data_IF_751253661533
#
_entry.id   IF_751253661533
#
_cell.length_a   1.000
_cell.length_b   1.000
_cell.length_c   1.000
_cell.angle_alpha   90.00
_cell.angle_beta   90.00
_cell.angle_gamma   90.00
#
_symmetry.space_group_name_H-M   'P 1'
#
loop_
_entity.id
_entity.type
_entity.pdbx_description
1 polymer ?
#
# COMPACT_ATOMS: atom_id res chain seq x y z
N UNK A 1 -10.31 -2.65 13.30
CA UNK A 1 -10.20 -3.68 11.94
C UNK A 1 -9.68 -4.80 12.50
N UNK A 2 -10.00 -5.65 11.51
CA UNK A 2 -9.75 -7.70 11.68
C UNK A 2 -8.29 -7.23 11.75
N UNK A 3 -7.64 -8.11 13.00
CA UNK A 3 -6.40 -8.12 13.31
C UNK A 3 -5.99 -9.78 12.97
N UNK A 4 -6.95 -10.58 12.47
CA UNK A 4 -7.17 -11.84 12.06
C UNK A 4 -5.80 -12.12 10.82
N UNK A 5 -5.04 -13.21 10.92
CA UNK A 5 -3.94 -13.47 9.81
C UNK A 5 -5.00 -13.48 8.41
N UNK A 6 -4.40 -13.53 7.64
CA UNK A 6 -4.95 -14.12 5.91
C UNK A 6 -5.73 -14.86 5.90
N UNK A 7 -6.44 -15.78 5.55
CA UNK A 7 -6.93 -16.74 5.45
C UNK A 7 -6.72 -17.50 4.31
N UNK A 8 -6.55 -19.13 4.64
CA UNK A 8 -5.24 -19.67 3.63
C UNK A 8 -5.80 -19.61 1.96
N UNK A 9 -7.10 -19.58 1.42
CA UNK A 9 -7.78 -18.95 0.22
C UNK A 9 -7.15 -17.71 -0.38
N UNK A 10 -6.35 -16.84 0.60
CA UNK A 10 -5.94 -15.31 0.14
C UNK A 10 -4.67 -15.82 -0.06
N UNK A 11 -3.58 -16.42 0.51
CA UNK A 11 -2.39 -17.09 0.38
C UNK A 11 -2.59 -17.45 -1.00
N UNK A 12 -3.81 -18.52 -1.23
CA UNK A 12 -3.32 -19.15 -2.57
C UNK A 12 -4.02 -18.61 -3.98
N UNK A 13 -4.48 -17.48 -3.32
CA UNK A 13 -4.91 -16.66 -4.47
C UNK A 13 -3.31 -15.67 -5.20
N UNK A 14 -2.90 -15.27 -3.86
CA UNK A 14 -1.54 -14.68 -4.74
C UNK A 14 -0.28 -15.52 -4.91
N UNK A 15 -0.24 -17.44 -4.99
CA UNK A 15 0.21 -17.75 -5.13
C UNK A 15 1.44 -18.11 -4.20
N UNK A 16 1.05 -17.61 -3.06
CA UNK A 16 1.81 -17.43 -1.77
C UNK A 16 1.87 -18.95 -0.72
N UNK A 17 2.89 -19.34 -0.42
CA UNK A 17 2.66 -20.75 0.53
C UNK A 17 3.60 -20.65 1.83
N UNK A 18 3.11 -20.23 2.70
CA UNK A 18 4.09 -20.65 4.10
C UNK A 18 2.78 -19.68 5.29
N UNK A 19 3.81 -19.58 6.53
CA UNK A 19 2.77 -19.06 7.78
C UNK A 19 2.88 -17.90 7.18
N UNK A 20 1.65 -16.94 8.14
CA UNK A 20 2.03 -15.73 7.60
C UNK A 20 2.29 -15.35 8.99
N UNK A 21 3.14 -14.05 9.43
CA UNK A 21 4.18 -13.12 10.38
C UNK A 21 3.62 -11.92 10.21
N UNK A 22 3.18 -11.73 11.73
CA UNK A 22 2.49 -10.28 11.87
C UNK A 22 3.88 -9.56 12.15
N UNK A 23 3.76 -8.53 11.10
CA UNK A 23 5.04 -7.35 10.87
C UNK A 23 4.62 -6.36 12.22
N UNK A 24 5.46 -5.51 12.75
CA UNK A 24 5.17 -4.69 13.41
C UNK A 24 5.46 -2.93 12.66
N UNK A 25 4.58 -2.01 13.33
CA UNK A 25 4.53 -0.78 12.59
C UNK A 25 3.24 -0.89 11.86
N UNK A 26 2.80 0.82 11.48
CA UNK A 26 1.61 1.38 10.76
C UNK A 26 0.58 0.86 11.49
N UNK A 27 -0.31 0.33 10.92
CA UNK A 27 -1.51 -0.13 11.95
C UNK A 27 -1.62 -1.26 12.85
N UNK A 28 -0.11 -2.39 12.36
CA UNK A 28 -0.51 -3.37 13.12
C UNK A 28 -1.13 -4.42 12.25
N UNK A 29 -1.84 -4.41 10.72
CA UNK A 29 -2.68 -5.35 9.97
C UNK A 29 -1.75 -5.72 9.46
N UNK A 30 -0.47 -5.74 9.08
CA UNK A 30 -0.03 -6.58 7.71
C UNK A 30 0.65 -7.89 8.14
N UNK A 31 0.89 -8.98 7.37
CA UNK A 31 1.52 -9.94 7.17
C UNK A 31 2.53 -10.06 6.42
N UNK A 32 3.04 -10.63 6.75
CA UNK A 32 4.47 -11.53 5.49
C UNK A 32 4.34 -12.47 5.48
N UNK A 33 4.29 -13.00 4.38
CA UNK A 33 4.65 -14.64 3.72
C UNK A 33 5.82 -14.65 3.17
N UNK A 34 7.08 -15.23 3.14
CA UNK A 34 8.09 -15.31 2.25
C UNK A 34 8.51 -14.09 2.07
N UNK A 35 8.91 -13.60 0.67
CA UNK A 35 8.72 -12.20 -0.13
C UNK A 35 7.70 -11.26 0.13
N UNK A 36 6.62 -12.10 0.70
CA UNK A 36 5.37 -11.06 -0.09
C UNK A 36 4.99 -9.88 1.34
N UNK A 37 4.03 -9.48 1.14
CA UNK A 37 3.56 -8.55 2.60
C UNK A 37 1.85 -8.48 1.82
N UNK A 38 1.09 -9.10 2.96
CA UNK A 38 -0.18 -8.66 2.90
C UNK A 38 -1.14 -7.84 3.77
N UNK A 39 -1.75 -6.69 3.33
CA UNK A 39 -2.38 -6.03 3.84
C UNK A 39 -3.78 -6.16 3.71
N UNK A 40 -5.05 -5.92 4.92
CA UNK A 40 -6.11 -5.77 4.64
C UNK A 40 -6.77 -4.19 3.84
N UNK A 41 -7.81 -4.11 3.22
CA UNK A 41 -8.04 -3.17 2.39
C UNK A 41 -9.25 -2.50 3.82
N UNK A 42 -9.51 -0.82 3.30
CA UNK A 42 -10.67 -0.18 3.56
C UNK A 42 -11.79 0.00 2.15
N UNK A 43 -11.15 0.12 1.38
CA UNK A 43 -11.70 0.34 0.08
C UNK A 43 -10.96 0.01 -1.01
N UNK A 44 -11.53 -0.61 -1.83
CA UNK A 44 -11.91 -1.22 -2.88
C UNK A 44 -11.41 -0.22 -4.12
N UNK A 45 -12.39 0.22 -4.48
CA UNK A 45 -11.78 1.01 -5.48
C UNK A 45 -10.47 2.00 -5.18
N UNK A 46 -10.33 2.63 -3.98
CA UNK A 46 -8.79 3.24 -3.93
C UNK A 46 -7.71 2.50 -3.80
N UNK A 47 -8.04 0.81 -3.31
CA UNK A 47 -6.76 0.03 -3.16
C UNK A 47 -6.64 -0.28 -4.72
N UNK A 48 -7.40 -0.89 -5.52
CA UNK A 48 -7.13 -0.93 -6.96
C UNK A 48 -6.66 0.25 -7.78
N UNK A 49 -7.26 1.74 -7.68
CA UNK A 49 -6.34 2.94 -8.14
C UNK A 49 -5.09 3.03 -8.15
N UNK A 50 -4.43 2.98 -6.21
CA UNK A 50 -3.22 3.20 -6.03
C UNK A 50 -2.47 1.94 -6.68
N UNK A 51 -3.04 0.96 -6.74
CA UNK A 51 -2.11 -0.26 -7.40
C UNK A 51 -1.95 -0.09 -8.78
N UNK A 52 -2.85 0.11 -9.53
CA UNK A 52 -2.59 1.08 -10.98
C UNK A 52 -1.40 1.91 -11.03
N UNK A 53 -1.90 2.79 -10.28
CA UNK A 53 -0.76 3.49 -10.24
C UNK A 53 0.58 3.33 -10.09
N UNK A 54 1.07 2.52 -9.32
CA UNK A 54 1.92 2.15 -8.28
C UNK A 54 2.52 1.68 -9.47
N UNK A 55 1.67 0.68 -10.11
CA UNK A 55 2.47 -0.47 -11.32
C UNK A 55 3.13 0.53 -12.53
N UNK A 56 2.90 1.90 -12.84
CA UNK A 56 2.90 3.06 -13.42
C UNK A 56 4.39 3.54 -12.87
N UNK A 57 4.49 3.32 -12.11
CA UNK A 57 5.34 4.60 -11.26
C UNK A 57 6.84 3.82 -11.16
N UNK A 58 7.85 4.40 -12.06
CA UNK A 58 9.27 4.02 -11.89
C UNK A 58 9.70 5.20 -12.17
N UNK A 59 11.06 5.21 -11.31
CA UNK A 59 11.69 5.89 -10.58
C UNK A 59 13.13 5.32 -10.30
N UNK A 60 14.21 6.88 -10.30
CA UNK A 60 15.66 6.16 -10.39
C UNK A 60 16.40 6.61 -8.67
N UNK A 61 15.20 8.01 -7.85
CA UNK A 61 15.60 8.24 -6.85
C UNK A 61 14.95 7.81 -5.27
N UNK A 62 13.93 7.00 -5.97
CA UNK A 62 12.99 6.12 -4.74
C UNK A 62 12.71 5.15 -5.54
N UNK A 63 12.28 3.99 -4.29
CA UNK A 63 11.75 2.80 -4.49
C UNK A 63 10.41 2.36 -3.73
N UNK A 64 9.19 2.21 -4.29
CA UNK A 64 8.09 1.44 -3.78
C UNK A 64 7.81 -0.08 -3.77
N UNK A 65 7.47 -0.69 -2.78
CA UNK A 65 7.07 -2.19 -2.70
C UNK A 65 5.85 -1.79 -3.93
N UNK A 66 6.51 -3.03 -4.89
CA UNK A 66 5.16 -3.12 -5.99
C UNK A 66 3.83 -4.31 -5.52
N UNK A 67 2.95 -3.67 -6.01
CA UNK A 67 1.92 -4.53 -5.69
C UNK A 67 2.29 -6.08 -6.55
N UNK A 68 1.56 -7.26 -5.82
CA UNK A 68 1.53 -8.53 -6.19
C UNK A 68 0.70 -8.82 -7.02
N UNK A 69 0.23 -9.14 -8.46
CA UNK A 69 -1.29 -9.87 -9.02
C UNK A 69 -1.48 -11.15 -8.41
N UNK A 70 -2.86 -11.54 -7.92
CA UNK A 70 -3.29 -12.53 -8.09
C UNK A 70 -3.45 -13.53 -8.97
N UNK A 71 -3.78 -14.55 -9.12
CA UNK A 71 -3.65 -15.55 -10.33
C UNK A 71 -4.61 -15.20 -11.37
N UNK A 72 -5.83 -14.91 -10.62
CA UNK A 72 -6.95 -14.09 -11.82
C UNK A 72 -7.02 -12.91 -12.10
N UNK A 73 -5.31 -12.37 -11.99
CA UNK A 73 -5.01 -10.86 -12.77
C UNK A 73 -5.57 -10.00 -11.90
N UNK A 74 -6.23 -10.13 -10.66
CA UNK A 74 -6.23 -8.69 -9.59
C UNK A 74 -5.51 -8.31 -8.81
N UNK A 75 -5.76 -6.95 -8.04
CA UNK A 75 -5.27 -6.42 -7.35
C UNK A 75 -5.46 -6.90 -5.96
N UNK A 76 -6.48 -7.34 -5.73
CA UNK A 76 -7.45 -7.41 -4.38
C UNK A 76 -8.18 -9.01 -4.44
N UNK A 77 -8.00 -9.59 -3.24
CA UNK A 77 -8.59 -10.68 -3.15
C UNK A 77 -9.53 -10.56 -1.67
N UNK A 78 -10.82 -10.62 -2.04
CA UNK A 78 -11.24 -10.94 -0.59
C UNK A 78 -10.98 -9.60 0.72
N UNK A 79 -10.53 -8.25 0.32
CA UNK A 79 -10.10 -7.53 1.08
C UNK A 79 -9.06 -7.69 1.07
N UNK A 80 -8.25 -8.10 0.73
CA UNK A 80 -6.66 -8.05 1.03
C UNK A 80 -5.83 -7.72 -0.55
N UNK A 81 -4.80 -7.06 -0.25
CA UNK A 81 -3.86 -6.86 -1.42
C UNK A 81 -2.47 -7.32 -0.79
N UNK A 82 -1.56 -7.76 -1.39
CA UNK A 82 -0.32 -8.20 -1.56
C UNK A 82 1.13 -6.93 -2.19
N UNK A 83 1.91 -7.11 -1.32
CA UNK A 83 3.11 -6.18 -2.23
C UNK A 83 3.95 -7.37 -1.79
N UNK A 84 5.56 -7.04 -2.74
CA UNK A 84 6.82 -7.24 -2.58
C UNK A 84 7.38 -6.99 -1.49
N UNK A 85 8.11 -7.76 -0.40
CA UNK A 85 8.62 -7.28 0.90
C UNK A 85 9.79 -6.63 0.18
N UNK A 86 10.24 -5.55 0.63
CA UNK A 86 11.39 -4.83 0.14
C UNK A 86 12.57 -4.79 1.46
N UNK A 87 13.51 -5.02 1.81
CA UNK A 87 13.93 -4.81 2.80
C UNK A 87 14.35 -3.73 3.05
N UNK A 88 14.28 -2.95 4.03
CA UNK A 88 14.42 -1.96 4.40
C UNK A 88 14.56 -1.72 6.59
N UNK A 89 15.07 -0.15 6.37
CA UNK A 89 15.41 -0.11 7.70
C UNK A 89 15.14 1.97 7.80
N UNK A 90 14.31 2.20 9.16
CA UNK A 90 13.86 3.40 9.28
C UNK A 90 14.78 4.18 9.92
N UNK A 91 15.22 5.12 9.08
CA UNK A 91 16.23 6.12 9.70
C UNK A 91 16.29 7.15 10.44
N UNK A 92 16.07 7.22 11.50
CA UNK A 92 15.42 7.97 12.31
C UNK A 92 16.15 9.28 12.75
N UNK A 93 15.63 10.12 12.55
CA UNK A 93 16.23 12.11 12.44
C UNK A 93 16.74 12.24 11.21
N UNK A 94 16.90 11.55 9.87
CA UNK A 94 17.17 11.91 8.70
C UNK A 94 16.23 12.43 7.75
N UNK A 95 15.96 14.12 8.27
CA UNK A 95 14.48 14.61 8.18
C UNK A 95 15.03 15.30 6.84
N UNK A 96 16.48 15.68 6.54
CA UNK A 96 16.67 16.45 4.88
C UNK A 96 16.77 15.27 4.14
N UNK A 97 17.41 14.39 4.06
CA UNK A 97 17.07 13.69 3.10
C UNK A 97 15.76 12.83 2.61
N UNK A 98 15.25 12.37 3.92
CA UNK A 98 13.28 12.26 3.53
C UNK A 98 12.37 13.93 2.94
N UNK A 99 13.03 15.03 3.28
CA UNK A 99 12.46 15.68 2.40
C UNK A 99 12.99 16.21 1.06
N UNK A 100 13.76 15.47 0.22
CA UNK A 100 14.36 15.61 -1.11
C UNK A 100 13.37 14.25 -1.51
N UNK A 101 13.54 13.32 -1.04
CA UNK A 101 13.26 12.32 -1.58
C UNK A 101 11.16 12.55 -1.69
N UNK A 102 11.01 13.31 -0.97
CA UNK A 102 9.15 13.43 -0.74
C UNK A 102 9.11 14.75 -2.08
N UNK A 103 10.15 15.08 -2.64
CA UNK A 103 10.09 16.28 -3.27
C UNK A 103 10.02 15.19 -5.21
N UNK A 104 11.20 14.52 -5.09
CA UNK A 104 10.99 13.55 -6.55
C UNK A 104 10.10 13.03 -6.09
N UNK A 105 9.13 12.39 -5.19
CA UNK A 105 8.14 11.47 -5.15
C UNK A 105 7.04 12.47 -6.22
N UNK A 106 6.51 13.59 -5.24
CA UNK A 106 5.59 14.45 -5.73
C UNK A 106 5.77 14.96 -7.31
N UNK A 107 6.97 14.98 -7.71
CA UNK A 107 7.06 15.51 -8.98
C UNK A 107 6.68 14.26 -9.83
N UNK A 108 7.29 12.83 -9.29
CA UNK A 108 6.52 11.82 -10.20
C UNK A 108 5.25 11.74 -10.49
N UNK A 109 4.46 12.36 -9.17
CA UNK A 109 2.84 12.07 -9.58
C UNK A 109 2.65 13.48 -9.96
N UNK A 110 2.77 14.63 -9.99
CA UNK A 110 2.02 15.75 -10.57
C UNK A 110 1.54 15.55 -11.81
N UNK A 111 1.46 14.89 -12.63
CA UNK A 111 0.97 14.64 -14.07
C UNK A 111 -0.85 14.03 -13.48
N UNK A 112 -1.03 13.11 -12.24
CA UNK A 112 -1.77 12.15 -11.65
C UNK A 112 -3.52 12.71 -11.35
N UNK A 113 -4.38 12.43 -12.87
CA UNK A 113 -5.73 13.67 -12.18
C UNK A 113 -6.10 12.46 -10.82
N UNK A 114 -6.73 13.76 -9.88
CA UNK A 114 -7.36 13.30 -8.99
C UNK A 114 -8.64 12.51 -9.34
N UNK A 115 -8.81 11.54 -9.00
CA UNK A 115 -9.60 10.17 -8.69
C UNK A 115 -11.40 10.86 -8.45
N UNK A 116 -11.84 10.89 -8.94
CA UNK A 116 -13.79 11.28 -8.68
C UNK A 116 -14.40 10.62 -7.02
N UNK A 117 -13.81 9.38 -7.07
CA UNK A 117 -13.77 8.90 -5.26
C UNK A 117 -13.26 9.56 -4.03
N UNK A 118 -12.48 10.12 -4.61
CA UNK A 118 -11.32 10.63 -3.38
C UNK A 118 -12.00 11.76 -2.37
N UNK A 119 -13.33 12.65 -2.87
CA UNK A 119 -14.24 13.63 -2.31
C UNK A 119 -15.30 12.92 -1.64
N UNK A 120 -15.43 11.41 -2.37
CA UNK A 120 -16.45 10.62 -1.40
C UNK A 120 -16.03 10.23 0.02
N UNK A 121 -15.05 9.99 0.14
CA UNK A 121 -14.29 9.51 1.59
C UNK A 121 -14.66 10.54 2.49
N UNK A 122 -15.49 9.40 3.63
CA UNK A 122 -15.57 10.07 4.31
C UNK A 122 -14.80 9.30 6.26
N UNK A 123 -14.09 8.68 5.63
CA UNK A 123 -13.64 7.91 7.17
C UNK A 123 -12.43 9.13 7.83
N UNK A 124 -12.29 9.05 8.84
CA UNK A 124 -11.53 9.91 10.24
C UNK A 124 -10.74 10.69 9.41
N UNK A 125 -9.48 9.98 8.63
CA UNK A 125 -8.61 11.10 8.11
C UNK A 125 -8.91 12.00 6.51
N UNK A 126 -10.19 11.47 6.13
CA UNK A 126 -10.09 11.73 5.30
C UNK A 126 -10.90 13.46 5.59
N UNK A 127 -11.58 13.45 7.15
CA UNK A 127 -12.39 14.47 7.74
C UNK A 127 -11.25 15.36 7.91
N UNK A 128 -9.91 14.75 9.12
CA UNK A 128 -8.97 15.95 9.42
C UNK A 128 -8.01 16.11 8.02
N UNK A 129 -7.93 15.42 6.88
CA UNK A 129 -8.14 16.39 5.79
C UNK A 129 -8.28 17.35 5.48
N UNK A 130 -9.03 17.40 4.90
CA UNK A 130 -10.18 18.56 4.68
C UNK A 130 -9.86 19.98 5.88
N UNK A 131 -10.12 19.16 7.08
CA UNK A 131 -10.41 20.22 8.18
C UNK A 131 -8.61 21.13 8.48
N UNK A 132 -7.79 20.93 7.77
CA UNK A 132 -6.34 21.17 7.87
C UNK A 132 -6.05 21.85 6.67
N UNK A 133 -6.84 21.29 5.55
CA UNK A 133 -5.96 21.89 4.32
C UNK A 133 -6.97 22.17 3.30
N UNK A 134 -8.62 22.42 3.62
CA UNK A 134 -9.74 22.79 2.64
C UNK A 134 -9.88 21.60 1.88
#
# INVERSE_FOLDING_TARGET
>A
MDTSPPRPEILQAFNLSGKPIRISGGQGTCYQVGSAVLKPIENEEESNWIADLNAKLVNDAFSVPKYIRAEDGSWVVNGWVAYEFVEGKHKAGNYAEAIIISQEFHKALVGIPKPTFFEKRNNVWSVADRIAWG
#
